data_IF_269358140276
#
_entry.id   IF_269358140276
#
_cell.length_a   1.000
_cell.length_b   1.000
_cell.length_c   1.000
_cell.angle_alpha   90.00
_cell.angle_beta   90.00
_cell.angle_gamma   90.00
#
_symmetry.space_group_name_H-M   'P 1'
#
loop_
_entity.id
_entity.type
_entity.pdbx_description
1 polymer ?
#
# COMPACT_ATOMS: atom_id res chain seq x y z
N UNK A 1 -0.51 18.97 4.76
CA UNK A 1 -0.04 18.89 3.65
C UNK A 1 1.23 18.53 2.91
N UNK A 2 1.76 17.66 2.27
CA UNK A 2 2.77 17.19 1.81
C UNK A 2 3.40 18.14 0.38
N UNK A 3 3.53 19.48 0.40
CA UNK A 3 3.74 20.08 -0.63
C UNK A 3 5.31 19.07 -1.29
N UNK A 4 4.81 18.90 -2.24
CA UNK A 4 6.24 18.28 -3.35
C UNK A 4 6.98 19.34 -4.31
N UNK A 5 8.33 19.55 -3.54
CA UNK A 5 9.14 20.51 -3.79
C UNK A 5 9.39 19.81 -5.61
N UNK A 6 9.35 20.84 -6.27
CA UNK A 6 9.93 20.58 -7.80
C UNK A 6 11.52 20.96 -8.16
N UNK A 7 11.92 19.76 -8.40
CA UNK A 7 13.78 19.88 -8.54
C UNK A 7 13.33 20.19 -10.29
N UNK A 8 13.54 21.29 -10.72
CA UNK A 8 13.47 21.99 -11.90
C UNK A 8 15.25 21.74 -12.39
N UNK A 9 15.03 20.70 -13.13
CA UNK A 9 16.76 20.95 -13.60
C UNK A 9 16.72 21.28 -14.80
N UNK A 10 17.52 22.71 -13.91
CA UNK A 10 18.38 23.25 -15.22
C UNK A 10 19.12 22.62 -16.14
N UNK A 11 18.62 22.44 -17.47
CA UNK A 11 19.81 21.86 -18.67
C UNK A 11 20.16 23.46 -19.60
N UNK A 12 21.59 23.75 -19.21
CA UNK A 12 21.98 25.20 -20.01
C UNK A 12 22.13 24.45 -21.31
N UNK A 13 21.36 25.49 -22.60
CA UNK A 13 21.23 25.51 -23.91
C UNK A 13 22.92 26.29 -24.14
N UNK A 14 23.80 25.61 -24.61
CA UNK A 14 25.13 26.22 -25.25
C UNK A 14 24.54 26.05 -26.69
N UNK A 15 24.26 27.67 -27.25
CA UNK A 15 24.29 27.84 -29.02
C UNK A 15 25.59 28.19 -29.51
N UNK A 16 24.87 27.31 -30.76
CA UNK A 16 26.50 27.07 -31.67
C UNK A 16 25.62 26.58 -33.46
N UNK A 17 26.13 27.63 -33.90
CA UNK A 17 25.55 27.04 -35.66
C UNK A 17 24.81 27.04 -36.34
N UNK A 18 24.13 28.45 -37.34
CA UNK A 18 23.24 27.88 -38.35
C UNK A 18 24.10 27.15 -39.26
N UNK A 19 22.99 26.52 -40.26
CA UNK A 19 22.80 26.30 -41.91
C UNK A 19 21.60 25.95 -42.02
N UNK A 20 20.92 25.98 -42.93
CA UNK A 20 19.86 26.03 -44.21
C UNK A 20 19.39 24.30 -43.70
N UNK A 21 17.50 24.81 -43.88
CA UNK A 21 16.67 24.44 -45.37
C UNK A 21 16.55 22.88 -45.13
N UNK A 22 15.30 22.00 -44.43
CA UNK A 22 14.89 21.08 -44.67
C UNK A 22 13.93 20.68 -44.13
N UNK A 23 12.61 20.48 -44.71
CA UNK A 23 11.57 20.48 -43.86
C UNK A 23 11.54 19.18 -43.57
N UNK A 24 11.63 18.82 -42.24
CA UNK A 24 11.50 18.00 -41.08
C UNK A 24 10.54 18.21 -39.93
N UNK A 25 9.96 17.32 -40.24
CA UNK A 25 8.89 17.24 -39.42
C UNK A 25 9.55 17.28 -37.80
N UNK A 26 9.19 18.63 -37.23
CA UNK A 26 9.56 18.97 -35.47
C UNK A 26 8.26 17.59 -34.97
N UNK A 27 9.32 16.09 -34.66
CA UNK A 27 9.04 15.21 -33.58
C UNK A 27 8.96 16.16 -32.48
N UNK A 28 7.96 16.55 -31.88
CA UNK A 28 7.88 17.20 -30.61
C UNK A 28 8.22 15.62 -29.46
N UNK A 29 9.37 15.89 -29.19
CA UNK A 29 9.67 14.86 -28.29
C UNK A 29 8.72 15.23 -26.89
N UNK A 30 7.20 15.26 -26.67
CA UNK A 30 6.35 14.96 -26.12
C UNK A 30 7.32 13.63 -25.24
N UNK A 31 7.97 14.09 -24.36
CA UNK A 31 8.49 12.70 -23.73
C UNK A 31 7.42 12.67 -22.22
N UNK A 32 6.11 11.23 -23.11
CA UNK A 32 5.31 10.85 -22.25
C UNK A 32 6.32 10.30 -21.10
N UNK A 33 5.71 10.85 -20.21
CA UNK A 33 6.05 10.58 -18.62
C UNK A 33 5.10 9.39 -18.44
N UNK A 34 5.66 8.50 -18.73
CA UNK A 34 4.48 7.21 -19.03
C UNK A 34 4.86 6.36 -17.54
N UNK A 35 3.56 6.10 -17.26
CA UNK A 35 2.79 5.92 -15.50
C UNK A 35 3.37 4.15 -15.99
N UNK A 36 4.37 3.53 -14.81
CA UNK A 36 4.03 1.83 -15.26
C UNK A 36 3.58 1.26 -14.56
N UNK A 37 2.70 0.42 -14.86
CA UNK A 37 1.81 -0.58 -13.81
C UNK A 37 2.51 -2.26 -14.30
N UNK A 38 2.71 -2.71 -13.19
CA UNK A 38 3.31 -3.90 -12.62
C UNK A 38 2.15 -4.77 -12.71
N UNK A 39 1.93 -5.85 -13.30
CA UNK A 39 0.79 -7.09 -12.62
C UNK A 39 1.59 -8.53 -13.13
N UNK A 40 1.14 -8.99 -12.30
CA UNK A 40 1.81 -10.39 -12.02
C UNK A 40 0.40 -11.42 -12.90
N UNK A 41 0.80 -12.40 -13.56
CA UNK A 41 -0.24 -12.30 -14.93
C UNK A 41 -0.23 -14.20 -14.51
N UNK A 42 0.63 -14.66 -13.37
CA UNK A 42 0.46 -16.07 -12.69
C UNK A 42 0.00 -15.89 -11.35
N UNK A 43 -0.08 -16.76 -10.34
CA UNK A 43 -0.26 -16.78 -9.11
C UNK A 43 0.67 -17.04 -8.04
N UNK A 44 1.74 -15.76 -8.69
CA UNK A 44 2.87 -16.04 -7.76
C UNK A 44 4.25 -16.13 -8.06
N UNK A 45 5.21 -16.09 -7.45
CA UNK A 45 6.95 -16.49 -7.83
C UNK A 45 7.30 -16.19 -9.58
N UNK A 46 6.40 -15.23 -10.01
CA UNK A 46 7.15 -14.90 -11.56
C UNK A 46 8.23 -13.83 -11.24
N UNK A 47 8.58 -13.58 -10.39
CA UNK A 47 10.00 -12.76 -10.31
C UNK A 47 9.59 -10.87 -10.12
N UNK A 48 8.47 -10.78 -9.80
CA UNK A 48 8.21 -9.56 -9.82
C UNK A 48 8.98 -8.38 -8.80
N UNK A 49 9.71 -9.11 -7.78
CA UNK A 49 10.30 -8.12 -6.90
C UNK A 49 11.62 -7.65 -7.42
N UNK A 50 12.25 -9.05 -8.55
CA UNK A 50 13.60 -8.51 -9.38
C UNK A 50 13.26 -6.83 -10.28
N UNK A 51 11.98 -7.35 -10.98
CA UNK A 51 11.81 -5.91 -12.01
C UNK A 51 11.18 -4.55 -11.34
N UNK A 52 10.24 -4.72 -10.12
CA UNK A 52 10.25 -3.41 -9.71
C UNK A 52 11.68 -2.84 -8.69
N UNK A 53 12.28 -3.70 -8.77
CA UNK A 53 13.39 -3.01 -7.89
C UNK A 53 14.58 -2.35 -9.26
N UNK A 54 14.56 -2.68 -10.66
CA UNK A 54 14.81 -1.95 -11.66
C UNK A 54 14.14 -0.64 -11.85
N UNK A 55 12.61 -1.13 -11.90
CA UNK A 55 12.02 -0.45 -12.41
C UNK A 55 11.77 1.08 -11.18
N UNK A 56 11.58 0.77 -9.94
CA UNK A 56 12.18 1.76 -8.45
C UNK A 56 12.75 2.71 -9.03
N UNK A 57 14.20 2.75 -9.51
CA UNK A 57 15.17 3.39 -10.04
C UNK A 57 14.79 4.85 -10.36
N UNK A 58 13.97 4.36 -11.37
CA UNK A 58 13.50 5.51 -12.26
C UNK A 58 12.47 6.43 -12.01
N UNK A 59 11.17 5.79 -11.66
CA UNK A 59 10.10 6.18 -11.04
C UNK A 59 10.08 7.32 -9.47
N UNK A 60 9.14 8.43 -9.41
CA UNK A 60 9.38 9.28 -8.41
C UNK A 60 8.26 9.00 -7.21
N UNK A 61 7.57 7.73 -7.71
CA UNK A 61 6.49 7.55 -6.91
C UNK A 61 5.99 6.17 -6.89
N UNK A 62 6.29 5.52 -5.90
CA UNK A 62 6.13 4.16 -6.00
C UNK A 62 5.02 3.66 -5.20
N UNK A 63 3.79 3.08 -6.07
CA UNK A 63 2.08 3.21 -5.35
C UNK A 63 1.87 1.43 -5.46
N UNK A 64 1.88 1.26 -4.21
CA UNK A 64 1.22 -0.57 -4.12
C UNK A 64 -0.31 -0.07 -3.85
N UNK A 65 -0.89 -0.56 -5.25
CA UNK A 65 -1.90 -0.65 -5.46
C UNK A 65 -2.99 -1.23 -4.70
N UNK A 66 -2.82 -2.44 -4.85
CA UNK A 66 -3.59 -3.85 -4.25
C UNK A 66 -2.93 -4.21 -3.25
N UNK A 67 -3.67 -6.01 -2.84
CA UNK A 67 -3.23 -6.70 -1.89
C UNK A 67 -3.48 -6.26 -0.58
N UNK A 68 -2.69 -6.55 0.19
CA UNK A 68 -2.03 -7.14 1.64
C UNK A 68 -0.83 -7.44 2.71
N UNK A 69 -0.84 -7.85 3.27
CA UNK A 69 0.64 -8.41 3.91
C UNK A 69 0.53 -10.19 4.11
N UNK A 70 -0.40 -10.79 2.90
CA UNK A 70 -0.04 -11.94 2.83
C UNK A 70 1.35 -12.54 1.61
N UNK A 71 1.29 -11.27 0.96
CA UNK A 71 2.43 -11.45 0.10
C UNK A 71 3.64 -10.76 0.59
N UNK A 72 5.15 -11.48 0.95
CA UNK A 72 6.39 -10.73 0.61
C UNK A 72 7.35 -10.46 -0.53
N UNK A 73 7.44 -8.93 -0.77
CA UNK A 73 8.12 -8.52 -1.54
C UNK A 73 9.63 -8.33 -1.13
N UNK A 74 10.54 -9.87 -1.55
CA UNK A 74 11.94 -9.66 -1.36
C UNK A 74 13.25 -8.87 -2.19
N UNK A 75 13.52 -7.44 -1.71
CA UNK A 75 14.49 -6.77 -2.53
C UNK A 75 15.42 -7.21 -1.67
N UNK A 76 16.43 -6.85 -3.21
CA UNK A 76 18.04 -6.69 -2.29
C UNK A 76 18.28 -5.36 -3.10
N UNK A 77 18.97 -4.33 -2.03
CA UNK A 77 19.94 -3.63 -2.01
C UNK A 77 21.08 -3.61 -1.57
N UNK A 78 21.89 -3.75 -2.63
CA UNK A 78 23.46 -4.27 -2.42
C UNK A 78 23.82 -5.79 -2.03
N UNK A 79 24.62 -5.80 -1.04
CA UNK A 79 24.67 -7.12 -0.53
C UNK A 79 22.88 -7.74 0.70
N UNK A 80 22.70 -6.67 1.03
CA UNK A 80 21.42 -6.50 2.23
C UNK A 80 20.18 -7.27 1.43
N UNK A 81 19.34 -8.15 1.90
CA UNK A 81 18.14 -8.31 1.39
C UNK A 81 17.14 -7.92 2.85
N UNK A 82 16.25 -7.48 2.20
CA UNK A 82 14.73 -6.76 2.98
C UNK A 82 13.71 -7.50 2.32
N UNK A 83 13.13 -7.68 2.73
CA UNK A 83 11.83 -8.17 3.13
C UNK A 83 10.46 -7.61 3.21
N UNK A 84 9.57 -6.73 2.44
CA UNK A 84 8.51 -5.83 2.59
C UNK A 84 6.88 -6.38 1.72
N UNK A 85 5.84 -6.12 2.61
CA UNK A 85 4.63 -6.60 2.65
C UNK A 85 3.79 -5.69 2.47
N UNK A 86 3.86 -4.83 3.12
CA UNK A 86 2.60 -3.37 2.94
C UNK A 86 3.20 -2.47 2.16
N UNK A 87 4.50 -1.61 2.64
CA UNK A 87 5.74 -0.61 2.13
C UNK A 87 5.95 -1.09 1.13
N UNK A 88 5.78 -0.05 -0.34
CA UNK A 88 6.00 -0.17 -1.26
C UNK A 88 7.88 0.21 -1.47
N UNK A 89 8.46 -0.98 -2.36
CA UNK A 89 9.69 -1.30 -2.47
C UNK A 89 10.59 0.55 -2.80
N UNK A 90 10.15 1.15 -3.32
CA UNK A 90 10.78 2.83 -3.21
C UNK A 90 11.00 3.43 -1.45
N UNK A 91 10.52 2.62 -0.72
CA UNK A 91 10.81 2.98 0.67
C UNK A 91 12.62 2.78 1.00
N UNK A 92 13.18 2.07 0.13
CA UNK A 92 14.76 1.69 0.64
C UNK A 92 15.65 2.80 -0.65
N UNK A 93 14.82 3.20 -1.20
CA UNK A 93 15.66 4.39 -2.00
C UNK A 93 15.72 5.40 -1.73
N UNK A 94 16.18 6.26 -1.94
CA UNK A 94 16.40 7.98 -1.87
C UNK A 94 15.52 8.72 -2.77
N UNK A 95 14.47 9.88 -1.97
CA UNK A 95 14.00 10.80 -3.08
C UNK A 95 12.78 9.82 -3.47
N UNK A 96 12.26 8.93 -2.98
CA UNK A 96 11.00 8.27 -3.63
C UNK A 96 9.93 8.83 -2.56
N UNK A 97 8.70 8.79 -3.21
CA UNK A 97 7.41 8.89 -2.76
C UNK A 97 7.18 7.09 -2.49
N UNK A 98 6.47 6.92 -1.15
CA UNK A 98 5.73 5.62 -1.13
C UNK A 98 4.21 5.72 -0.97
N UNK A 99 3.32 4.98 -1.33
CA UNK A 99 1.69 4.82 -1.30
C UNK A 99 1.69 3.70 -1.27
N UNK A 100 0.72 3.71 -0.27
CA UNK A 100 -0.04 2.34 0.14
C UNK A 100 -1.43 3.04 -0.52
N UNK A 101 -1.89 2.63 -1.50
CA UNK A 101 -3.31 2.91 -2.08
C UNK A 101 -4.67 1.98 -1.84
N UNK A 102 -5.56 2.96 -2.27
CA UNK A 102 -6.79 2.64 -1.58
C UNK A 102 -7.54 1.13 -1.97
N UNK A 103 -6.60 0.92 -3.09
CA UNK A 103 -7.08 -1.24 -3.49
C UNK A 103 -6.24 -2.14 -2.04
N UNK A 104 -5.52 -1.59 -1.58
CA UNK A 104 -4.78 -2.54 -0.07
C UNK A 104 -6.12 -2.71 0.72
N UNK A 105 -5.77 -3.68 1.43
CA UNK A 105 -6.17 -3.87 2.77
C UNK A 105 -5.36 -4.21 4.00
N UNK A 106 -5.23 -3.37 4.82
CA UNK A 106 -4.03 -3.01 5.46
C UNK A 106 -3.96 -3.59 6.65
N UNK A 107 -3.77 -4.55 7.50
CA UNK A 107 -3.36 -5.02 8.80
C UNK A 107 -2.27 -3.87 9.26
N UNK A 108 -2.88 -3.08 10.15
CA UNK A 108 -2.20 -1.98 10.70
C UNK A 108 -1.14 -2.16 11.83
N UNK A 109 -1.44 -3.32 12.65
CA UNK A 109 -0.28 -3.57 13.14
C UNK A 109 0.80 -4.69 12.93
N UNK A 110 0.57 -5.04 11.82
CA UNK A 110 1.54 -5.57 10.91
C UNK A 110 2.45 -4.42 10.55
N UNK A 111 1.37 -3.29 9.53
CA UNK A 111 2.52 -2.29 9.32
C UNK A 111 3.43 -1.21 9.79
N UNK A 112 2.63 -1.19 11.01
CA UNK A 112 3.69 -0.57 12.36
C UNK A 112 5.00 -1.30 12.63
N UNK A 113 4.86 -2.35 13.00
CA UNK A 113 6.09 -3.62 13.03
C UNK A 113 7.11 -3.47 11.43
N UNK A 114 6.29 -3.20 10.70
CA UNK A 114 7.44 -3.11 9.57
C UNK A 114 7.78 -1.42 9.29
N UNK A 115 7.02 -0.79 9.51
CA UNK A 115 8.16 0.51 9.58
C UNK A 115 9.04 0.70 10.92
N UNK A 116 8.70 -0.11 12.15
CA UNK A 116 9.77 -0.02 13.07
C UNK A 116 10.96 -1.00 13.41
N UNK A 117 10.42 -1.88 12.26
CA UNK A 117 11.87 -2.70 11.36
C UNK A 117 12.60 -2.35 10.88
N UNK A 118 12.03 -1.37 9.69
CA UNK A 118 12.71 -0.57 8.93
C UNK A 118 13.82 0.15 9.45
N UNK A 119 12.88 1.27 10.25
CA UNK A 119 13.87 2.15 11.55
C UNK A 119 15.14 1.63 11.76
N UNK A 120 14.94 0.50 12.30
CA UNK A 120 15.97 -0.68 13.30
C UNK A 120 16.80 -0.84 12.52
N UNK A 121 16.92 -1.09 10.91
CA UNK A 121 17.70 -1.55 10.49
C UNK A 121 18.54 0.10 9.64
N UNK A 122 18.27 1.36 9.99
CA UNK A 122 18.83 2.33 9.44
C UNK A 122 17.74 3.21 8.38
N UNK A 123 16.73 1.97 7.76
CA UNK A 123 16.24 2.50 6.79
C UNK A 123 14.96 4.05 7.09
N UNK A 124 14.92 4.96 6.95
CA UNK A 124 13.93 6.03 7.32
C UNK A 124 12.49 6.04 6.55
N UNK A 125 11.64 5.59 7.35
CA UNK A 125 10.30 5.82 6.84
C UNK A 125 9.73 7.52 7.87
N UNK A 126 8.95 8.17 6.92
CA UNK A 126 8.47 9.36 7.60
C UNK A 126 7.74 9.82 6.22
N UNK A 127 8.02 11.32 5.84
CA UNK A 127 7.62 11.95 4.61
C UNK A 127 6.93 10.96 3.32
N UNK A 128 8.53 10.41 3.47
CA UNK A 128 8.46 9.56 2.11
C UNK A 128 7.45 8.32 2.09
N UNK A 129 6.45 8.34 3.10
CA UNK A 129 4.59 7.12 3.24
C UNK A 129 4.05 7.62 3.43
N UNK A 130 2.99 7.29 2.56
CA UNK A 130 1.88 7.72 2.79
C UNK A 130 1.05 6.69 2.53
N UNK A 131 -0.34 6.47 3.40
CA UNK A 131 -1.72 5.42 3.16
C UNK A 131 -2.85 6.27 2.55
N UNK A 132 -3.45 5.70 2.02
CA UNK A 132 -4.59 6.13 1.47
C UNK A 132 -5.66 6.48 2.70
N UNK A 133 -6.40 7.38 2.93
CA UNK A 133 -7.14 7.18 3.97
C UNK A 133 -8.74 6.37 3.23
N UNK A 134 -8.82 6.14 2.42
CA UNK A 134 -10.01 5.40 1.73
C UNK A 134 -9.07 3.29 1.59
N UNK A 135 -8.24 3.40 2.27
CA UNK A 135 -7.79 2.08 2.34
C UNK A 135 -8.67 1.47 3.69
N UNK A 136 -9.00 0.04 3.38
CA UNK A 136 -9.64 -1.15 4.02
C UNK A 136 -8.80 -1.17 5.41
N UNK A 137 -9.22 -1.34 6.59
CA UNK A 137 -8.45 -2.17 7.83
C UNK A 137 -8.71 -3.83 7.80
N UNK A 138 -7.67 -4.60 8.22
CA UNK A 138 -7.80 -5.90 8.58
C UNK A 138 -7.95 -5.77 10.36
N UNK A 139 -8.93 -6.42 10.63
CA UNK A 139 -9.24 -6.66 12.33
C UNK A 139 -8.96 -8.76 12.58
N UNK A 140 -8.91 -8.53 13.83
CA UNK A 140 -8.98 -9.77 14.45
C UNK A 140 -9.75 -10.37 13.96
N UNK A 141 -10.98 -9.91 13.81
CA UNK A 141 -12.56 -11.25 13.46
C UNK A 141 -12.09 -11.26 11.88
N UNK A 142 -11.34 -10.23 11.14
CA UNK A 142 -11.36 -10.99 9.82
C UNK A 142 -10.36 -12.41 9.82
N UNK A 143 -9.39 -12.19 10.73
CA UNK A 143 -8.09 -13.21 10.67
C UNK A 143 -8.87 -14.77 11.35
N UNK A 144 -10.05 -14.50 12.29
CA UNK A 144 -10.48 -15.77 12.66
C UNK A 144 -11.64 -16.47 11.71
N UNK A 145 -12.01 -15.49 10.75
CA UNK A 145 -13.03 -15.93 9.76
C UNK A 145 -12.21 -16.67 8.88
N UNK A 146 -10.79 -16.18 8.36
CA UNK A 146 -10.22 -16.64 7.03
C UNK A 146 -9.60 -18.20 7.75
N UNK A 147 -9.20 -18.26 9.05
CA UNK A 147 -8.98 -19.51 9.43
C UNK A 147 -10.06 -20.37 10.12
N UNK A 148 -11.17 -20.01 10.34
CA UNK A 148 -12.70 -21.05 10.57
C UNK A 148 -13.19 -21.41 9.26
N UNK A 149 -12.63 -20.59 7.95
CA UNK A 149 -12.99 -20.77 6.56
C UNK A 149 -12.49 -22.23 6.15
N UNK A 150 -11.32 -22.08 6.49
CA UNK A 150 -10.59 -22.89 5.83
C UNK A 150 -10.61 -24.56 6.59
N UNK A 151 -10.85 -24.06 7.68
CA UNK A 151 -11.11 -25.48 8.87
C UNK A 151 -12.58 -26.02 8.04
N UNK A 152 -13.54 -25.21 7.81
CA UNK A 152 -14.91 -26.35 7.52
C UNK A 152 -14.61 -26.47 5.91
N UNK A 153 -13.80 -25.58 5.11
CA UNK A 153 -13.47 -26.45 3.59
C UNK A 153 -12.58 -28.13 3.95
N UNK A 154 -12.02 -28.33 4.84
CA UNK A 154 -11.46 -29.52 5.12
C UNK A 154 -10.48 -30.12 4.35
N UNK A 155 -10.41 -30.78 3.31
CA UNK A 155 -9.94 -31.22 1.72
C UNK A 155 -9.79 -30.25 0.58
N UNK A 156 -11.12 -29.63 1.14
CA UNK A 156 -10.82 -28.53 -0.44
C UNK A 156 -10.46 -27.34 0.78
N UNK A 157 -9.67 -27.29 1.30
CA UNK A 157 -8.73 -26.01 1.84
C UNK A 157 -8.29 -25.42 0.47
N UNK A 158 -7.98 -23.71 0.67
CA UNK A 158 -6.81 -22.99 -0.35
C UNK A 158 -6.14 -23.03 -0.03
N UNK A 159 -5.43 -23.58 0.74
CA UNK A 159 -4.08 -22.66 1.97
C UNK A 159 -4.05 -21.51 2.53
N UNK A 160 -4.71 -20.66 2.57
CA UNK A 160 -4.94 -19.22 2.81
C UNK A 160 -3.69 -18.84 3.73
N UNK A 161 -3.22 -17.59 4.33
CA UNK A 161 -2.15 -17.25 5.11
C UNK A 161 -2.48 -17.06 6.12
N UNK A 162 -4.21 -17.01 6.12
CA UNK A 162 -5.13 -16.75 7.87
C UNK A 162 -4.86 -15.17 7.69
N UNK A 163 -4.26 -14.46 7.25
CA UNK A 163 -4.04 -13.69 7.56
C UNK A 163 -5.38 -12.55 7.51
N UNK A 164 -6.45 -12.90 6.85
CA UNK A 164 -7.76 -12.09 7.23
C UNK A 164 -7.86 -11.25 5.54
N UNK A 165 -7.12 -11.60 4.54
CA UNK A 165 -6.89 -10.30 3.95
C UNK A 165 -8.51 -10.84 2.53
N UNK A 166 -8.94 -11.96 2.79
CA UNK A 166 -10.58 -12.17 2.04
C UNK A 166 -10.94 -11.77 2.31
N UNK A 167 -11.39 -12.06 3.80
CA UNK A 167 -12.74 -11.17 4.92
C UNK A 167 -12.72 -10.06 4.54
N UNK A 168 -11.36 -8.87 4.70
CA UNK A 168 -11.26 -7.83 4.90
C UNK A 168 -11.46 -6.99 3.37
N UNK A 169 -11.59 -8.00 2.59
CA UNK A 169 -11.81 -7.79 0.92
C UNK A 169 -12.95 -7.72 0.47
N UNK A 170 -13.93 -8.53 1.30
CA UNK A 170 -15.23 -9.21 1.41
C UNK A 170 -16.14 -7.62 2.05
N UNK A 171 -15.52 -7.65 3.03
CA UNK A 171 -16.09 -6.14 3.74
C UNK A 171 -16.22 -5.28 3.03
N UNK A 172 -14.53 -4.69 1.96
CA UNK A 172 -14.60 -3.73 1.31
C UNK A 172 -15.57 -3.95 0.39
N UNK A 173 -16.45 -5.09 -0.64
CA UNK A 173 -16.98 -5.15 -1.72
C UNK A 173 -18.72 -4.57 -1.13
N UNK A 174 -18.61 -5.64 -0.04
CA UNK A 174 -19.79 -5.52 0.93
C UNK A 174 -20.34 -3.98 1.45
N UNK A 175 -19.48 -2.73 1.32
CA UNK A 175 -19.29 -1.54 1.96
C UNK A 175 -19.79 -1.54 3.80
N UNK A 176 -19.31 -3.05 3.92
CA UNK A 176 -19.57 -2.47 5.65
C UNK A 176 -18.21 -2.58 6.33
N UNK A 177 -16.92 -2.71 5.40
CA UNK A 177 -15.04 -2.60 6.17
C UNK A 177 -15.18 -1.35 6.33
N UNK A 178 -14.40 -0.91 7.52
CA UNK A 178 -13.41 0.29 8.15
C UNK A 178 -12.50 0.51 7.27
N UNK A 179 -12.23 1.85 6.97
CA UNK A 179 -10.89 2.31 6.52
C UNK A 179 -9.96 3.54 7.05
N UNK A 180 -8.71 3.32 6.64
CA UNK A 180 -8.13 4.14 7.77
C UNK A 180 -8.08 5.32 8.33
N UNK A 181 -9.40 6.26 7.43
CA UNK A 181 -9.81 7.20 8.08
C UNK A 181 -10.51 7.22 9.17
N UNK A 182 -11.20 5.87 8.95
CA UNK A 182 -12.11 5.62 10.37
C UNK A 182 -10.94 5.42 11.44
N UNK A 183 -9.60 4.51 11.43
CA UNK A 183 -9.00 4.53 12.24
C UNK A 183 -8.41 5.44 12.83
N UNK A 184 -8.02 6.27 12.28
CA UNK A 184 -7.41 7.50 13.18
C UNK A 184 -8.00 8.52 13.95
N UNK A 185 -9.55 8.11 13.44
CA UNK A 185 -10.24 8.95 14.20
C UNK A 185 -11.11 7.92 15.45
N UNK A 186 -10.76 8.16 16.69
CA UNK A 186 -11.50 7.39 17.93
C UNK A 186 -12.82 7.25 17.70
N UNK A 187 -13.45 8.28 17.28
CA UNK A 187 -14.70 9.05 17.27
C UNK A 187 -15.59 7.85 16.26
N UNK A 188 -14.98 8.40 15.11
CA UNK A 188 -15.80 7.41 14.03
C UNK A 188 -15.15 5.82 14.14
N UNK A 189 -13.90 5.40 15.03
CA UNK A 189 -13.73 3.94 15.02
C UNK A 189 -15.03 3.31 16.27
N UNK A 190 -14.89 3.71 17.21
CA UNK A 190 -15.48 3.23 18.30
C UNK A 190 -16.73 2.71 17.47
N UNK A 191 -18.07 3.66 17.22
CA UNK A 191 -19.56 2.69 16.92
C UNK A 191 -19.61 1.36 15.95
N UNK A 192 -18.84 2.42 14.60
CA UNK A 192 -17.98 1.28 13.55
C UNK A 192 -18.10 0.28 13.71
N UNK A 193 -16.85 -0.11 14.77
CA UNK A 193 -15.73 -1.36 15.51
C UNK A 193 -16.81 -2.04 15.80
N UNK A 194 -17.66 -1.10 16.60
CA UNK A 194 -18.70 -2.44 17.88
C UNK A 194 -19.77 -2.83 16.87
N UNK A 195 -20.22 -2.00 15.70
CA UNK A 195 -21.07 -3.07 15.04
C UNK A 195 -20.44 -4.14 14.14
N UNK A 196 -19.59 -3.72 13.68
CA UNK A 196 -18.98 -5.13 12.69
C UNK A 196 -18.65 -6.13 13.77
N UNK A 197 -17.92 -5.94 14.92
CA UNK A 197 -17.49 -6.83 15.67
C UNK A 197 -18.87 -7.94 16.05
N UNK A 198 -19.81 -6.84 16.82
CA UNK A 198 -20.97 -7.70 17.32
C UNK A 198 -21.52 -8.90 16.00
N UNK A 199 -21.72 -8.01 14.79
CA UNK A 199 -22.03 -9.03 13.55
C UNK A 199 -21.09 -10.26 13.58
N UNK A 200 -20.13 -10.02 13.35
CA UNK A 200 -18.97 -10.68 13.05
C UNK A 200 -18.62 -11.92 14.16
N UNK A 201 -19.10 -11.60 15.78
CA UNK A 201 -19.18 -12.64 16.52
C UNK A 201 -20.22 -13.34 16.22
N UNK A 202 -21.30 -13.21 15.79
CA UNK A 202 -22.35 -14.05 15.53
C UNK A 202 -21.88 -14.98 14.17
N UNK A 203 -21.42 -14.43 13.27
CA UNK A 203 -20.84 -15.39 12.61
C UNK A 203 -20.14 -16.28 12.57
N UNK A 204 -19.06 -16.07 13.94
CA UNK A 204 -17.82 -16.58 14.52
C UNK A 204 -18.48 -17.76 15.34
N UNK A 205 -19.72 -17.37 16.19
CA UNK A 205 -20.18 -18.24 16.91
C UNK A 205 -20.85 -19.62 16.78
N UNK A 206 -21.50 -19.32 14.91
CA UNK A 206 -22.09 -19.61 14.24
C UNK A 206 -21.36 -20.79 13.83
N UNK A 207 -19.92 -20.64 13.67
CA UNK A 207 -18.84 -21.92 13.11
C UNK A 207 -17.82 -22.31 14.30
N UNK A 208 -18.80 -22.57 15.42
CA UNK A 208 -18.02 -22.53 16.32
C UNK A 208 -16.83 -22.07 17.26
N UNK A 209 -16.38 -20.47 16.60
CA UNK A 209 -15.06 -19.90 17.30
C UNK A 209 -15.63 -19.39 18.17
N UNK A 210 -13.95 -18.87 18.52
CA UNK A 210 -14.60 -18.05 20.13
C UNK A 210 -14.83 -16.71 19.58
N UNK A 211 -15.43 -15.56 20.36
CA UNK A 211 -16.01 -14.21 20.16
C UNK A 211 -14.46 -13.36 19.90
N UNK A 212 -14.64 -12.26 19.58
CA UNK A 212 -13.50 -11.38 19.60
C UNK A 212 -14.10 -9.84 20.63
N UNK A 213 -13.26 -10.09 21.03
CA UNK A 213 -13.55 -9.03 22.58
C UNK A 213 -13.20 -7.24 21.74
N UNK A 214 -14.45 -6.84 22.03
CA UNK A 214 -14.63 -5.31 21.07
C UNK A 214 -13.47 -4.36 21.81
N UNK A 215 -13.50 -4.73 23.09
CA UNK A 215 -12.68 -3.88 24.38
C UNK A 215 -10.98 -3.82 23.78
N UNK A 216 -10.34 -4.91 24.09
CA UNK A 216 -8.96 -5.48 23.47
C UNK A 216 -9.26 -4.60 21.99
N UNK A 217 -9.93 -5.04 21.22
CA UNK A 217 -9.41 -4.41 19.95
C UNK A 217 -9.54 -3.63 19.97
N UNK A 218 -10.64 -2.78 20.17
CA UNK A 218 -11.07 -1.09 20.63
C UNK A 218 -9.65 -0.58 20.91
N UNK A 219 -8.89 -0.87 21.78
CA UNK A 219 -8.00 -0.42 23.08
C UNK A 219 -6.64 -0.39 22.02
N UNK A 220 -6.38 -1.41 21.45
CA UNK A 220 -4.89 -1.84 20.84
C UNK A 220 -4.90 -0.62 19.28
N UNK A 221 -6.18 -0.71 18.43
CA UNK A 221 -6.44 -0.27 17.62
C UNK A 221 -6.14 1.12 17.19
N UNK A 222 -7.44 1.47 18.72
CA UNK A 222 -6.51 2.95 18.55
C UNK A 222 -5.08 3.67 18.75
N UNK A 223 -4.50 2.54 19.36
CA UNK A 223 -2.91 3.29 19.88
C UNK A 223 -2.49 3.38 18.60
N UNK A 224 -2.61 1.99 17.69
CA UNK A 224 -2.42 2.22 16.07
C UNK A 224 -2.46 3.04 15.63
N UNK A 225 -3.85 3.82 15.42
CA UNK A 225 -4.53 4.44 14.40
C UNK A 225 -3.67 6.07 14.92
N UNK A 226 -3.01 5.66 16.14
CA UNK A 226 -2.81 7.30 16.31
C UNK A 226 -1.29 7.24 15.86
N UNK A 227 -0.66 6.42 16.07
CA UNK A 227 0.82 6.28 15.65
C UNK A 227 0.93 6.30 13.75
N UNK A 228 -0.15 5.87 13.17
CA UNK A 228 -0.13 5.73 11.44
C UNK A 228 -0.74 7.07 11.56
N UNK A 229 -1.68 7.80 12.19
CA UNK A 229 -2.04 9.28 11.74
C UNK A 229 -1.55 10.53 10.83
N UNK A 230 0.01 10.44 10.73
CA UNK A 230 0.69 11.47 10.29
C UNK A 230 1.10 10.68 8.45
N UNK A 231 0.43 9.63 8.74
CA UNK A 231 0.80 9.15 7.23
C UNK A 231 0.06 8.60 6.69
N UNK A 232 -1.54 8.87 6.92
CA UNK A 232 -2.68 9.06 6.41
C UNK A 232 -3.16 10.02 5.59
N UNK A 233 -3.33 10.00 4.06
CA UNK A 233 -4.16 11.59 3.87
C UNK A 233 -4.66 10.75 2.35
N UNK A 234 -5.55 11.76 1.66
CA UNK A 234 -6.01 11.68 0.36
C UNK A 234 -5.10 11.51 -0.44
N UNK A 235 -4.81 10.09 -0.87
CA UNK A 235 -3.56 9.72 -1.80
C UNK A 235 -4.25 10.13 -3.37
N UNK A 236 -6.09 9.84 -4.01
CA UNK A 236 -6.63 10.52 -4.94
C UNK A 236 -5.87 12.01 -4.90
N UNK A 237 -6.28 12.53 -4.45
CA UNK A 237 -5.71 13.92 -4.82
C UNK A 237 -3.79 14.21 -4.99
N UNK A 238 -3.49 13.36 -4.24
CA UNK A 238 -1.96 13.61 -4.01
C UNK A 238 -1.42 12.70 -5.50
N UNK A 239 -1.89 11.55 -5.57
CA UNK A 239 -1.50 11.20 -7.05
C UNK A 239 -1.92 12.10 -8.37
N UNK A 240 -2.84 12.22 -8.27
CA UNK A 240 -3.49 13.13 -9.38
C UNK A 240 -2.52 13.97 -9.60
N UNK A 241 -2.12 15.57 -8.56
CA UNK A 241 -1.11 16.21 -8.86
C UNK A 241 0.23 15.46 -8.93
N UNK A 242 0.37 14.82 -8.43
CA UNK A 242 1.78 13.85 -8.83
C UNK A 242 2.33 13.85 -10.47
N UNK A 243 0.88 13.04 -10.65
CA UNK A 243 0.75 12.77 -12.19
C UNK A 243 0.81 14.44 -13.18
N UNK A 244 0.09 15.15 -12.78
CA UNK A 244 -0.04 16.61 -13.23
C UNK A 244 1.10 17.16 -13.34
N UNK A 245 2.04 17.15 -12.05
CA UNK A 245 3.86 17.36 -12.12
C UNK A 245 4.02 16.62 -12.66
N UNK A 246 3.85 15.88 -13.58
CA UNK A 246 4.88 15.01 -14.16
C UNK A 246 5.94 14.27 -13.92
N UNK A 247 5.59 13.33 -12.96
CA UNK A 247 6.27 12.53 -12.06
C UNK A 247 5.95 11.70 -12.57
N UNK A 248 7.39 10.26 -12.37
CA UNK A 248 7.40 9.18 -12.93
C UNK A 248 6.82 8.43 -11.58
N UNK A 249 5.82 7.54 -12.30
CA UNK A 249 4.99 6.44 -11.19
C UNK A 249 4.92 5.25 -12.02
N UNK A 250 5.32 4.22 -10.69
CA UNK A 250 5.12 2.82 -10.57
C UNK A 250 4.16 2.37 -9.70
N UNK A 251 3.27 2.18 -10.22
CA UNK A 251 2.09 1.11 -9.48
C UNK A 251 2.56 -0.24 -9.81
N UNK A 252 3.00 -1.06 -8.57
CA UNK A 252 3.14 -2.67 -8.04
C UNK A 252 2.46 -3.41 -7.30
N UNK A 253 1.91 -4.34 -8.45
CA UNK A 253 1.27 -5.29 -7.97
C UNK A 253 1.44 -6.10 -6.71
N UNK A 254 0.62 -6.66 -5.96
CA UNK A 254 0.78 -7.85 -5.25
C UNK A 254 1.23 -9.11 -5.69
#
# INVERSE_FOLDING_TARGET
>A
PVRLQSAARNRSNSAGGRTKAGLGRSLVNSTFMANTILVGAQWGDEGKGKIIDVLTEQADVVVRYAGGNNAGHTVWVGPKKYVLHLIPSGILRKNKLCVIGNGVVIDPIGLVQEITGLHKIGVKVGKNLVISETAHVVFPYHRELDAQREVLKGKNKIGTTKRGIGPASGDKVARVGLRMGDLIDPARLEPKLAARIKESNSVLKALGAKPVSFKQVFAEYRKVGEFLKPFVTNTVVLLHDAINSGAEMLFEGA
#
